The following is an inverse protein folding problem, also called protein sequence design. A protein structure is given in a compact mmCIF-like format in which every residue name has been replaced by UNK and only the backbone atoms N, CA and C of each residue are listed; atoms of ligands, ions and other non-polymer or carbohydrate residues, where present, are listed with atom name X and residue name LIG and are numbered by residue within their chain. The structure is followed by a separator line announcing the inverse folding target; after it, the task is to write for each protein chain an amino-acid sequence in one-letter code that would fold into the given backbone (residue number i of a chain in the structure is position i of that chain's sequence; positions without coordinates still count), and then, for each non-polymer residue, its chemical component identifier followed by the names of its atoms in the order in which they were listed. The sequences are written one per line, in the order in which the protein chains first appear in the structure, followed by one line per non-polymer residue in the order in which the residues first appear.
data_IF_328938042090
#
_entry.id   IF_328938042090
#
_cell.length_a   1.000
_cell.length_b   1.000
_cell.length_c   1.000
_cell.angle_alpha   90.00
_cell.angle_beta   90.00
_cell.angle_gamma   90.00
#
_symmetry.space_group_name_H-M   'P 1'
#
loop_
_entity.id
_entity.type
_entity.pdbx_description
1 polymer ?
#
# COMPACT_ATOMS: atom_id res chain seq x y z
N UNK A 1 -9.64 -10.81 -6.85
CA UNK A 1 -10.05 -10.60 -7.79
C UNK A 1 -11.22 -11.08 -8.64
N UNK A 2 -12.22 -11.29 -9.13
CA UNK A 2 -13.35 -12.10 -10.17
C UNK A 2 -12.01 -11.84 -11.95
N UNK A 3 -11.11 -12.34 -12.14
CA UNK A 3 -10.11 -12.35 -13.85
C UNK A 3 -10.67 -10.78 -14.49
N UNK A 4 -10.41 -9.32 -13.84
CA UNK A 4 -10.99 -8.83 -14.91
C UNK A 4 -10.10 -7.68 -14.91
N UNK A 5 -9.76 -7.51 -13.50
CA UNK A 5 -8.46 -6.41 -13.02
C UNK A 5 -8.08 -7.16 -11.94
N UNK A 6 -6.46 -7.19 -11.67
CA UNK A 6 -5.47 -8.01 -10.80
C UNK A 6 -4.79 -7.22 -9.84
N UNK A 7 -5.49 -5.48 -10.43
CA UNK A 7 -5.56 -4.57 -9.14
C UNK A 7 -6.99 -3.78 -8.64
N UNK A 8 -6.52 -3.24 -7.26
CA UNK A 8 -7.69 -2.23 -6.97
C UNK A 8 -6.54 -0.64 -6.67
N UNK A 9 -7.98 0.09 -6.48
CA UNK A 9 -7.22 1.85 -6.52
C UNK A 9 -8.62 2.09 -5.03
N UNK A 10 -7.02 2.36 -4.09
CA UNK A 10 -7.65 2.45 -2.53
C UNK A 10 -7.64 3.96 -2.14
N UNK A 11 -7.92 5.17 -1.75
CA UNK A 11 -7.59 5.84 -1.04
C UNK A 11 -8.50 6.11 0.50
N UNK A 12 -7.55 7.07 1.33
CA UNK A 12 -7.92 7.20 2.67
C UNK A 12 -7.48 8.46 2.93
N UNK A 13 -8.21 9.14 2.96
CA UNK A 13 -7.94 10.56 3.34
C UNK A 13 -7.69 11.09 4.64
N UNK A 14 -6.74 11.26 5.16
CA UNK A 14 -7.21 12.00 6.80
C UNK A 14 -6.83 13.52 7.03
N UNK A 15 -6.64 13.74 7.94
CA UNK A 15 -6.50 15.32 8.30
C UNK A 15 -5.82 15.56 9.52
N UNK A 16 -4.57 16.23 9.46
CA UNK A 16 -4.14 16.53 10.86
C UNK A 16 -3.58 18.16 10.87
N UNK A 17 -3.68 18.57 11.99
CA UNK A 17 -3.65 19.93 12.62
C UNK A 17 -2.15 20.10 12.71
N UNK A 18 -1.20 21.55 12.49
CA UNK A 18 0.18 22.06 12.58
C UNK A 18 0.51 21.57 14.17
N UNK A 19 -0.23 21.27 14.63
CA UNK A 19 0.00 21.02 16.63
C UNK A 19 0.28 19.42 16.48
N UNK A 20 -0.50 18.64 15.47
CA UNK A 20 -0.06 17.43 15.95
C UNK A 20 1.05 17.10 15.15
N UNK A 21 1.06 17.77 13.70
CA UNK A 21 2.46 17.33 13.55
C UNK A 21 4.10 18.06 13.74
N UNK A 22 3.87 19.29 14.76
CA UNK A 22 4.66 19.29 15.63
C UNK A 22 5.21 18.08 16.96
N UNK A 23 4.64 17.98 17.14
CA UNK A 23 4.63 16.14 18.48
C UNK A 23 4.39 14.62 17.78
N UNK A 24 5.01 14.53 16.30
CA UNK A 24 5.10 14.01 15.41
C UNK A 24 6.28 13.30 15.06
N UNK A 25 7.12 12.45 15.93
CA UNK A 25 8.21 12.25 15.88
C UNK A 25 8.44 11.18 14.01
N UNK A 26 7.38 10.14 14.01
CA UNK A 26 7.42 9.30 13.86
C UNK A 26 5.92 9.24 12.79
N UNK A 27 5.63 8.52 11.38
CA UNK A 27 4.52 8.21 10.69
C UNK A 27 4.69 7.26 10.46
N UNK A 28 4.27 5.88 10.50
CA UNK A 28 4.16 4.79 10.38
C UNK A 28 2.96 3.88 9.56
N UNK A 29 3.08 3.51 8.45
CA UNK A 29 2.18 2.78 7.23
C UNK A 29 2.30 1.18 7.48
N UNK A 30 1.47 0.41 8.49
CA UNK A 30 1.12 -0.89 8.70
C UNK A 30 0.14 -0.97 7.99
N UNK A 31 0.61 -2.23 6.97
CA UNK A 31 0.04 -3.15 5.71
C UNK A 31 -0.24 -4.60 6.02
N UNK A 32 -1.31 -5.21 5.72
CA UNK A 32 -1.30 -6.89 5.36
C UNK A 32 -1.78 -6.75 3.83
N UNK A 33 -0.96 -7.48 2.79
CA UNK A 33 -1.41 -7.28 2.01
C UNK A 33 -1.72 -9.00 0.94
N UNK A 34 -1.83 -8.76 0.01
CA UNK A 34 -2.39 -10.53 -0.83
C UNK A 34 -2.46 -9.51 -1.77
N UNK A 35 -1.18 -10.17 -3.26
CA UNK A 35 -0.62 -10.38 -3.41
C UNK A 35 0.48 -9.23 -3.21
N UNK A 36 0.55 -8.05 -3.78
CA UNK A 36 0.98 -7.04 -3.73
C UNK A 36 0.68 -5.58 -3.33
N UNK A 37 1.45 -4.33 -3.75
CA UNK A 37 0.79 -3.48 -2.90
C UNK A 37 2.04 -2.03 -3.97
N UNK A 38 1.49 -0.99 -4.01
CA UNK A 38 2.04 0.13 -4.20
C UNK A 38 1.12 1.66 -3.23
N UNK A 39 1.82 1.62 -2.33
CA UNK A 39 1.51 2.85 -1.56
C UNK A 39 2.07 4.33 -1.81
N UNK A 40 0.99 4.95 -1.75
CA UNK A 40 1.38 6.64 -2.00
C UNK A 40 1.28 7.93 -1.35
N UNK A 41 2.22 8.54 -0.68
CA UNK A 41 1.34 9.34 0.07
C UNK A 41 1.37 10.71 -0.50
N UNK A 42 0.25 11.67 -0.64
CA UNK A 42 0.12 13.10 -1.12
C UNK A 42 0.91 12.62 -2.35
N UNK A 43 0.92 11.64 -3.13
CA UNK A 43 1.48 11.20 -4.46
C UNK A 43 2.55 10.97 -4.80
N UNK A 44 3.20 11.12 -3.70
CA UNK A 44 5.04 10.30 -3.56
C UNK A 44 4.91 8.81 -2.91
N UNK A 45 5.14 8.25 -3.81
CA UNK A 45 5.20 6.62 -3.72
C UNK A 45 6.11 6.36 -2.90
N UNK A 46 5.59 5.91 -0.90
CA UNK A 46 6.34 5.59 -0.35
C UNK A 46 6.92 4.48 0.13
N UNK A 47 6.26 3.00 -0.14
CA UNK A 47 6.35 1.83 -0.10
C UNK A 47 5.85 1.08 -1.42
N UNK A 48 6.34 -0.61 -1.40
CA UNK A 48 5.75 -1.48 -2.26
C UNK A 48 6.49 -2.87 -2.07
N UNK A 49 5.14 -3.87 -2.24
CA UNK A 49 5.85 -5.11 -2.30
C UNK A 49 5.76 -6.00 -3.54
N UNK A 50 6.25 -6.77 -3.99
CA UNK A 50 5.68 -7.60 -5.62
C UNK A 50 5.28 -6.33 -6.43
N UNK A 51 5.71 -5.44 -6.49
CA UNK A 51 5.41 -4.35 -8.30
C UNK A 51 6.10 -4.15 -8.79
N UNK A 52 6.36 -4.53 -10.05
CA UNK A 52 7.03 -4.15 -11.26
C UNK A 52 7.01 -2.75 -10.99
N UNK A 53 8.59 -2.36 -12.15
CA UNK A 53 8.86 -1.25 -12.07
C UNK A 53 7.76 -0.11 -12.62
N UNK A 54 6.97 -0.33 -13.09
CA UNK A 54 5.84 0.35 -13.93
C UNK A 54 4.69 -0.50 -13.36
N UNK A 55 3.72 0.90 -12.88
CA UNK A 55 2.50 -0.06 -12.76
C UNK A 55 1.31 1.16 -13.11
N UNK A 56 0.45 0.09 -14.02
CA UNK A 56 -0.39 0.88 -14.56
C UNK A 56 -1.90 0.16 -13.45
N UNK A 57 -3.26 0.54 -14.16
CA UNK A 57 -4.21 0.14 -13.08
C UNK A 57 -4.86 -1.22 -13.40
N UNK A 58 -4.52 -1.90 -13.81
CA UNK A 58 -5.11 -3.27 -14.24
C UNK A 58 -3.56 -4.30 -13.91
N UNK A 59 -1.77 -4.05 -13.48
CA UNK A 59 -0.97 -4.53 -12.92
C UNK A 59 -0.89 -6.29 -12.15
N UNK A 60 -0.79 -6.78 -12.08
CA UNK A 60 -0.40 -8.34 -11.50
C UNK A 60 0.30 -8.08 -10.58
N UNK A 61 0.51 -8.42 -9.63
CA UNK A 61 2.02 -8.19 -8.42
C UNK A 61 2.76 -9.33 -9.45
N UNK A 62 3.98 -9.10 -8.97
CA UNK A 62 5.14 -9.98 -9.95
C UNK A 62 5.78 -11.55 -9.10
N UNK A 63 4.83 -11.92 -8.13
CA UNK A 63 5.34 -12.56 -7.40
C UNK A 63 4.00 -13.00 -6.51
N UNK A 64 3.56 -13.81 -5.77
CA UNK A 64 2.49 -14.25 -4.57
C UNK A 64 2.95 -13.85 -3.42
N UNK A 65 1.96 -13.45 -2.49
CA UNK A 65 2.71 -13.74 -1.17
C UNK A 65 1.00 -13.94 -0.26
N UNK A 66 1.24 -15.69 -0.15
CA UNK A 66 -0.07 -15.99 0.37
C UNK A 66 -0.70 -16.08 1.23
N UNK A 67 -2.17 -16.31 1.38
CA UNK A 67 -2.68 -15.99 2.57
C UNK A 67 -2.33 -15.75 3.69
N UNK A 68 -1.50 -17.31 4.10
CA UNK A 68 -1.05 -17.36 5.22
C UNK A 68 -0.19 -16.77 5.95
N UNK A 69 0.63 -15.58 4.82
CA UNK A 69 1.52 -14.64 5.12
C UNK A 69 0.68 -13.35 5.17
N UNK A 70 -0.32 -12.61 4.48
CA UNK A 70 -1.01 -12.02 4.40
C UNK A 70 -2.02 -11.88 5.98
N UNK A 71 -1.96 -12.80 6.58
CA UNK A 71 -2.51 -12.06 8.31
C UNK A 71 -1.69 -11.69 8.88
N UNK A 72 -0.36 -11.33 8.85
CA UNK A 72 0.55 -10.85 9.56
C UNK A 72 1.33 -9.40 9.04
N UNK A 73 1.13 -8.34 10.30
CA UNK A 73 0.98 -6.95 9.97
C UNK A 73 2.24 -6.38 9.36
N UNK A 74 2.63 -5.74 8.60
CA UNK A 74 3.69 -5.67 8.33
C UNK A 74 4.07 -4.13 8.73
N UNK A 75 5.27 -3.19 8.97
CA UNK A 75 5.58 -2.00 9.65
C UNK A 75 7.03 -1.58 8.78
#
# INVERSE_FOLDING_TARGET
MKDRNSSCYIRIPFTTTEADLDNIDVLQLNLRYDDGFVAYLNGVRIAAANAGATVNWDSAATTSHPDSEAVDLQS
#
